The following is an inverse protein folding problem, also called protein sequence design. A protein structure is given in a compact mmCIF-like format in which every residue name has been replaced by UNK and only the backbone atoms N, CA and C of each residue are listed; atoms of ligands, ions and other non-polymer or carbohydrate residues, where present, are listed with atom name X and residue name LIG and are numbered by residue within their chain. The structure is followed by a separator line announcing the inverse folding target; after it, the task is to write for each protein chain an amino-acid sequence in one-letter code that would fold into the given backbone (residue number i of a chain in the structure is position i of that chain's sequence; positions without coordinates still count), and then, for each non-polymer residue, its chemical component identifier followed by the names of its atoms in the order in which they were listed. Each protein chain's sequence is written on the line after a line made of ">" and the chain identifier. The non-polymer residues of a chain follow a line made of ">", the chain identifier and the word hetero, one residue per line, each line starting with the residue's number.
data_IF_668983284876
#
_entry.id   IF_668983284876
#
_cell.length_a   1.000
_cell.length_b   1.000
_cell.length_c   1.000
_cell.angle_alpha   90.00
_cell.angle_beta   90.00
_cell.angle_gamma   90.00
#
_symmetry.space_group_name_H-M   'P 1'
#
loop_
_entity.id
_entity.type
_entity.pdbx_description
1 polymer ?
#
# COMPACT_ATOMS: atom_id res chain seq x y z
N UNK A 1 -5.61 20.99 2.44
CA UNK A 1 -4.37 21.33 3.87
C UNK A 1 -3.30 19.97 3.48
N UNK A 2 -3.76 19.13 3.69
CA UNK A 2 -2.94 17.83 3.53
C UNK A 2 -2.08 17.59 2.50
N UNK A 3 -2.91 18.35 1.09
CA UNK A 3 -1.78 18.27 -0.04
C UNK A 3 -0.58 19.10 0.09
N UNK A 4 -1.09 20.30 0.59
CA UNK A 4 -0.11 21.70 0.61
C UNK A 4 1.51 21.15 1.80
N UNK A 5 1.05 20.05 2.70
CA UNK A 5 1.60 19.58 3.95
C UNK A 5 2.72 18.52 3.06
N UNK A 6 2.36 17.71 2.23
CA UNK A 6 3.25 16.45 1.61
C UNK A 6 3.33 17.18 0.06
N UNK A 7 2.98 18.77 -0.55
CA UNK A 7 4.16 19.44 -1.02
C UNK A 7 4.93 19.59 -0.74
N UNK A 8 4.88 20.06 0.43
CA UNK A 8 6.42 21.16 1.43
C UNK A 8 7.36 19.94 1.34
N UNK A 9 6.79 18.42 2.17
CA UNK A 9 7.81 17.61 2.50
C UNK A 9 8.33 17.21 1.28
N UNK A 10 7.50 16.96 -0.20
CA UNK A 10 7.76 16.36 -1.23
C UNK A 10 8.55 17.21 -2.11
N UNK A 11 9.12 18.44 -1.63
CA UNK A 11 9.97 19.13 -2.58
C UNK A 11 11.49 18.99 -1.69
N UNK A 12 11.63 18.55 -0.55
CA UNK A 12 12.50 18.02 -0.09
C UNK A 12 13.29 16.69 -0.16
N UNK A 13 12.50 15.95 -0.67
CA UNK A 13 12.55 14.57 -0.92
C UNK A 13 14.06 14.51 -1.73
N UNK A 14 14.73 13.27 -0.77
CA UNK A 14 16.31 13.34 -1.42
C UNK A 14 15.82 12.15 -2.35
N UNK A 15 16.75 11.99 -3.22
CA UNK A 15 16.57 11.37 -4.77
C UNK A 15 16.08 9.90 -4.54
N UNK A 16 16.32 8.94 -3.30
CA UNK A 16 16.07 7.84 -2.08
C UNK A 16 14.51 7.81 -1.86
N UNK A 17 14.26 8.91 -1.69
CA UNK A 17 12.75 8.92 -1.53
C UNK A 17 12.11 8.96 -2.11
N UNK A 18 12.64 9.86 -3.48
CA UNK A 18 11.56 9.73 -4.57
C UNK A 18 11.26 8.87 -5.56
N UNK A 19 12.43 7.79 -5.18
CA UNK A 19 12.81 6.70 -6.36
C UNK A 19 11.25 5.62 -5.42
N UNK A 20 11.34 6.12 -4.03
CA UNK A 20 10.28 5.01 -2.83
C UNK A 20 8.78 4.79 -3.51
N UNK A 21 8.95 6.52 -3.65
CA UNK A 21 7.68 7.26 -4.15
C UNK A 21 6.83 6.81 -5.05
N UNK A 22 7.80 7.30 -6.29
CA UNK A 22 7.64 6.71 -7.51
C UNK A 22 6.84 5.12 -7.53
N UNK A 23 8.32 4.50 -7.11
CA UNK A 23 7.65 2.96 -6.98
C UNK A 23 6.61 2.43 -6.38
N UNK A 24 6.51 2.77 -5.19
CA UNK A 24 5.16 3.12 -4.27
C UNK A 24 3.40 3.16 -5.71
N UNK A 25 3.80 4.54 -6.22
CA UNK A 25 2.74 5.22 -6.80
C UNK A 25 2.87 4.01 -8.33
N UNK A 26 3.38 3.78 -9.16
CA UNK A 26 3.42 2.82 -10.04
C UNK A 26 2.53 1.96 -9.68
N UNK A 27 2.49 1.24 -8.52
CA UNK A 27 2.27 -0.07 -7.96
C UNK A 27 0.97 0.46 -7.44
N UNK A 28 0.16 1.50 -7.51
CA UNK A 28 -1.12 2.72 -6.69
C UNK A 28 -2.49 1.30 -7.23
N UNK A 29 -2.68 0.94 -8.69
CA UNK A 29 -3.75 0.69 -9.05
C UNK A 29 -4.10 -0.93 -8.16
N UNK A 30 -2.78 -1.47 -8.00
CA UNK A 30 -2.82 -3.30 -7.69
C UNK A 30 -3.02 -2.83 -6.21
N UNK A 31 -2.35 -1.65 -5.29
CA UNK A 31 -2.68 -1.90 -3.77
C UNK A 31 -3.86 -1.18 -3.62
N UNK A 32 -4.53 -0.52 -4.15
CA UNK A 32 -5.88 -0.24 -4.22
C UNK A 32 -7.36 -1.36 -4.44
N UNK A 33 -6.60 -2.40 -5.60
CA UNK A 33 -7.48 -3.64 -5.91
C UNK A 33 -7.11 -4.74 -4.64
N UNK A 34 -6.13 -4.76 -4.39
CA UNK A 34 -5.46 -6.03 -3.05
C UNK A 34 -5.66 -5.72 -2.16
N UNK A 35 -5.56 -4.82 -1.27
CA UNK A 35 -5.59 -4.63 -0.03
C UNK A 35 -6.66 -4.97 0.43
N UNK A 36 -8.41 -4.78 0.14
CA UNK A 36 -9.51 -5.15 0.78
C UNK A 36 -9.11 -7.00 1.00
N UNK A 37 -8.10 -7.74 0.63
CA UNK A 37 -8.05 -9.12 0.13
C UNK A 37 -7.40 -9.28 1.45
N UNK A 38 -6.35 -8.45 1.95
CA UNK A 38 -5.42 -8.42 3.10
C UNK A 38 -6.35 -8.50 4.31
N UNK A 39 -7.42 -7.33 4.05
CA UNK A 39 -8.04 -7.02 5.32
C UNK A 39 -9.20 -8.20 5.57
N UNK A 40 -9.70 -8.79 4.72
CA UNK A 40 -10.75 -9.43 4.23
C UNK A 40 -10.73 -10.53 5.95
N UNK A 41 -9.27 -11.90 5.84
CA UNK A 41 -9.42 -12.04 6.94
C UNK A 41 -9.19 -12.00 8.41
N UNK A 42 -8.80 -10.47 8.64
CA UNK A 42 -9.31 -9.89 9.40
C UNK A 42 -10.46 -9.32 10.25
N UNK A 43 -11.28 -9.13 9.05
CA UNK A 43 -12.65 -9.03 9.37
C UNK A 43 -13.28 -10.80 9.63
N UNK A 44 -13.18 -11.40 9.41
CA UNK A 44 -13.47 -12.98 9.31
C UNK A 44 -13.01 -13.42 10.61
N UNK A 45 -11.93 -13.45 11.20
CA UNK A 45 -11.14 -13.56 12.27
C UNK A 45 -11.31 -13.17 13.66
N UNK A 46 -12.02 -12.08 13.15
CA UNK A 46 -12.31 -10.78 14.49
C UNK A 46 -10.99 -10.09 15.02
N UNK A 47 -10.52 -9.87 14.28
CA UNK A 47 -8.75 -9.55 14.61
C UNK A 47 -8.22 -8.27 14.79
N UNK A 48 -10.07 -7.75 14.71
CA UNK A 48 -9.82 -5.99 14.49
C UNK A 48 -10.71 -5.66 16.29
N UNK A 49 -10.90 -6.31 17.01
CA UNK A 49 -11.25 -6.30 18.48
C UNK A 49 -10.36 -5.63 19.71
N UNK A 50 -9.05 -5.44 18.76
CA UNK A 50 -8.04 -4.41 20.31
C UNK A 50 -8.41 -2.93 20.12
N UNK A 51 -7.82 -2.14 20.71
CA UNK A 51 -7.75 -0.85 20.91
C UNK A 51 -7.43 -0.32 19.65
N UNK A 52 -8.52 0.68 18.76
CA UNK A 52 -7.91 1.13 17.42
C UNK A 52 -6.69 1.93 16.98
N UNK A 53 -6.11 2.52 18.31
CA UNK A 53 -4.98 3.21 18.40
C UNK A 53 -3.73 2.59 17.36
N UNK A 54 -4.05 1.36 17.53
CA UNK A 54 -2.42 0.03 17.38
C UNK A 54 -3.22 -0.97 16.30
N UNK A 55 -4.78 -1.05 16.49
CA UNK A 55 -4.98 -1.95 15.21
C UNK A 55 -5.06 -1.78 13.83
N UNK A 56 -5.85 -0.55 13.85
CA UNK A 56 -6.10 0.54 12.73
C UNK A 56 -4.07 0.98 12.01
N UNK A 57 -3.71 1.53 12.83
CA UNK A 57 -2.17 1.26 12.01
C UNK A 57 -1.53 0.14 11.61
N UNK A 58 -1.56 -0.79 12.31
CA UNK A 58 -0.79 -2.43 11.92
C UNK A 58 -1.85 -2.79 10.70
N UNK A 59 -2.85 -2.84 10.76
CA UNK A 59 -3.61 -3.24 9.57
C UNK A 59 -3.62 -1.93 8.55
N UNK A 60 -2.78 -0.95 8.19
CA UNK A 60 -2.76 -0.25 7.27
C UNK A 60 -1.28 -0.94 7.04
N UNK A 61 -0.22 -1.37 7.95
CA UNK A 61 0.94 -1.49 7.49
C UNK A 61 0.89 -2.90 6.80
N UNK A 62 0.08 -3.78 7.48
CA UNK A 62 0.37 -4.97 7.17
C UNK A 62 -0.64 -5.23 5.39
N UNK A 63 -1.75 -4.62 5.52
CA UNK A 63 -2.48 -4.48 4.11
C UNK A 63 -1.87 -4.04 3.06
N UNK A 64 -1.16 -2.73 3.29
CA UNK A 64 -0.94 -1.70 2.23
C UNK A 64 0.49 -2.42 1.71
N UNK A 65 1.74 -2.93 2.91
CA UNK A 65 3.31 -4.27 2.46
C UNK A 65 2.79 -5.12 1.27
N UNK A 66 1.53 -5.72 1.83
CA UNK A 66 0.80 -7.04 1.28
C UNK A 66 0.67 -7.14 -0.25
N UNK A 67 -0.22 -5.95 -0.55
CA UNK A 67 -1.02 -4.82 -1.53
C UNK A 67 0.08 -4.86 -2.52
N UNK A 68 1.03 -3.93 -2.02
CA UNK A 68 2.35 -3.87 -2.76
C UNK A 68 3.25 -5.00 -3.33
N UNK A 69 3.41 -5.40 -2.54
CA UNK A 69 4.47 -6.75 -2.54
C UNK A 69 3.34 -7.89 -4.04
N UNK A 70 2.38 -7.78 -3.38
CA UNK A 70 1.55 -9.07 -4.25
C UNK A 70 1.77 -8.10 -6.11
N UNK A 71 1.23 -6.90 -5.14
CA UNK A 71 1.24 -6.05 -7.10
C UNK A 71 2.55 -5.92 -7.37
N UNK A 72 3.55 -5.57 -7.15
CA UNK A 72 5.11 -5.87 -7.70
C UNK A 72 5.24 -7.18 -8.15
N UNK A 73 4.97 -8.40 -7.18
CA UNK A 73 5.12 -9.55 -8.15
C UNK A 73 4.08 -10.28 -9.31
N UNK A 74 3.27 -9.60 -9.31
CA UNK A 74 2.11 -9.63 -10.49
C UNK A 74 2.68 -9.24 -11.79
N UNK A 75 3.15 -8.11 -11.68
CA UNK A 75 3.85 -7.15 -12.30
C UNK A 75 4.71 -7.46 -13.10
N UNK A 76 5.66 -8.26 -12.25
CA UNK A 76 6.78 -9.20 -12.67
C UNK A 76 6.69 -10.47 -13.34
N UNK A 77 5.48 -10.89 -13.93
CA UNK A 77 5.49 -12.39 -14.36
C UNK A 77 4.72 -11.75 -16.25
N UNK A 78 5.03 -12.07 -16.92
CA UNK A 78 4.50 -11.81 -18.39
C UNK A 78 2.98 -12.69 -18.26
N UNK A 79 2.97 -13.29 -17.52
CA UNK A 79 1.39 -13.97 -17.23
C UNK A 79 0.14 -13.17 -17.12
N UNK A 80 0.65 -12.43 -15.88
CA UNK A 80 0.02 -11.89 -15.08
C UNK A 80 0.04 -10.06 -14.95
N UNK A 81 1.19 -9.62 -16.24
CA UNK A 81 1.41 -8.23 -15.71
C UNK A 81 -0.01 -7.85 -16.85
N UNK A 82 -0.79 -8.28 -17.45
CA UNK A 82 -1.81 -7.70 -18.12
C UNK A 82 -3.09 -7.31 -16.65
N UNK A 83 -3.14 -7.78 -15.28
CA UNK A 83 -3.71 -7.97 -14.15
C UNK A 83 -3.83 -6.65 -13.75
N UNK A 84 -2.67 -6.49 -13.09
CA UNK A 84 -2.14 -5.56 -12.87
C UNK A 84 -0.36 -4.88 -13.21
N UNK A 85 -0.80 -3.21 -13.63
CA UNK A 85 0.25 -2.37 -14.20
C UNK A 85 1.61 -2.60 -13.23
#
# INVERSE_FOLDING_TARGET
>A
MVFMLCRYFGEGLSDKGNQVVGFISKHSLGIYLLHPIFLWPMKEFGWYQGHPAWVIPLWIVISGAGALWMSWIVSKSEKTRWLLP
#
